data_IF_016566275357
#
_entry.id   IF_016566275357
#
_cell.length_a   1.000
_cell.length_b   1.000
_cell.length_c   1.000
_cell.angle_alpha   90.00
_cell.angle_beta   90.00
_cell.angle_gamma   90.00
#
_symmetry.space_group_name_H-M   'P 1'
#
loop_
_entity.id
_entity.type
_entity.pdbx_description
1 polymer ?
#
# COMPACT_ATOMS: atom_id res chain seq x y z
N UNK A 1 11.84 0.38 -15.28
CA UNK A 1 11.31 1.38 -13.87
C UNK A 1 10.13 1.99 -14.39
N UNK A 2 10.08 2.60 -15.46
CA UNK A 2 8.80 3.08 -16.25
C UNK A 2 7.20 2.69 -15.67
N UNK A 3 7.13 1.16 -15.68
CA UNK A 3 6.01 0.62 -15.08
C UNK A 3 5.51 1.51 -14.01
N UNK A 4 6.87 1.42 -12.52
CA UNK A 4 6.65 1.52 -11.36
C UNK A 4 5.88 2.99 -11.49
N UNK A 5 7.04 4.19 -11.65
CA UNK A 5 6.36 5.20 -12.33
C UNK A 5 5.20 5.85 -12.11
N UNK A 6 4.56 5.12 -13.69
CA UNK A 6 3.43 5.50 -13.97
C UNK A 6 2.17 4.49 -13.19
N UNK A 7 2.47 3.54 -12.16
CA UNK A 7 1.53 3.34 -11.27
C UNK A 7 1.78 3.85 -9.85
N UNK A 8 2.64 3.80 -9.50
CA UNK A 8 2.60 4.64 -7.54
C UNK A 8 2.55 6.06 -7.94
N UNK A 9 2.81 6.85 -8.89
CA UNK A 9 3.16 8.43 -9.21
C UNK A 9 4.47 8.54 -8.33
N UNK A 10 5.95 7.84 -8.08
CA UNK A 10 6.65 8.09 -7.91
C UNK A 10 7.74 8.42 -9.23
N UNK A 11 8.83 9.78 -8.49
CA UNK A 11 9.81 10.24 -9.85
C UNK A 11 11.01 8.82 -9.98
N UNK A 12 10.94 9.02 -11.18
CA UNK A 12 12.02 7.92 -11.03
C UNK A 12 13.44 8.03 -10.96
N UNK A 13 14.15 8.83 -9.80
CA UNK A 13 15.26 8.74 -8.96
C UNK A 13 14.99 8.19 -8.05
N UNK A 14 14.01 8.09 -7.31
CA UNK A 14 13.12 7.57 -6.63
C UNK A 14 13.00 5.97 -6.33
N UNK A 15 12.42 5.31 -7.61
CA UNK A 15 12.45 4.48 -7.89
C UNK A 15 13.75 3.32 -7.94
N UNK A 16 14.43 4.27 -8.57
CA UNK A 16 15.96 3.45 -9.21
C UNK A 16 16.37 3.46 -7.30
N UNK A 17 16.60 4.36 -7.08
CA UNK A 17 17.39 4.12 -5.50
C UNK A 17 16.76 3.21 -4.60
N UNK A 18 15.27 2.84 -4.59
CA UNK A 18 14.67 1.64 -3.93
C UNK A 18 14.45 0.33 -4.76
N UNK A 19 14.89 0.10 -5.92
CA UNK A 19 15.07 -0.56 -6.69
C UNK A 19 16.38 -1.25 -7.28
N UNK A 20 17.57 -0.20 -6.77
CA UNK A 20 18.70 -1.04 -6.64
C UNK A 20 19.23 -1.81 -5.76
N UNK A 21 18.79 -1.89 -4.76
CA UNK A 21 18.78 -2.85 -3.24
C UNK A 21 17.43 -3.23 -3.03
N UNK A 22 17.28 -4.34 -2.43
CA UNK A 22 16.14 -5.03 -2.08
C UNK A 22 15.64 -4.51 -0.71
N UNK A 23 14.56 -3.42 -1.17
CA UNK A 23 14.04 -2.55 -0.69
C UNK A 23 12.63 -3.11 -0.05
N UNK A 24 12.59 -3.63 1.40
CA UNK A 24 10.96 -4.09 1.84
C UNK A 24 10.52 -3.34 2.54
N UNK A 25 8.99 -3.24 1.91
CA UNK A 25 8.24 -1.85 2.66
C UNK A 25 7.09 -2.51 3.45
N UNK A 26 6.62 -2.22 4.64
CA UNK A 26 5.47 -2.64 5.54
C UNK A 26 4.37 -1.99 4.80
N UNK A 27 3.38 -2.74 5.28
CA UNK A 27 2.17 -2.37 4.37
C UNK A 27 1.89 -1.23 4.39
N UNK A 28 1.32 -0.35 5.45
CA UNK A 28 1.70 1.00 5.49
C UNK A 28 2.59 1.77 4.23
N UNK A 29 3.71 1.48 4.59
CA UNK A 29 4.31 2.31 3.67
C UNK A 29 4.33 1.60 1.91
N UNK A 30 3.95 0.51 1.92
CA UNK A 30 3.22 -0.15 0.09
C UNK A 30 2.43 1.21 0.08
N UNK A 31 1.36 1.62 0.69
CA UNK A 31 0.24 1.69 0.47
C UNK A 31 0.34 3.32 0.34
N UNK A 32 1.45 4.16 1.14
CA UNK A 32 1.73 5.68 0.77
C UNK A 32 2.34 5.75 -0.06
N UNK A 33 3.41 4.74 -0.44
CA UNK A 33 4.24 4.65 -1.81
C UNK A 33 3.48 4.56 -3.03
N UNK A 34 1.84 4.38 -3.17
CA UNK A 34 1.38 3.96 -4.12
C UNK A 34 1.05 2.37 -4.32
N UNK A 35 1.51 1.66 -4.03
CA UNK A 35 1.97 0.24 -4.52
C UNK A 35 0.44 -0.66 -4.39
N UNK A 36 -0.13 0.06 -2.93
CA UNK A 36 -1.19 -0.36 -2.76
C UNK A 36 -2.55 0.48 -2.06
N UNK A 37 -3.99 0.38 -2.48
CA UNK A 37 -4.70 1.50 -2.74
C UNK A 37 -4.87 1.33 -0.73
N UNK A 38 -5.10 0.20 -0.42
CA UNK A 38 -5.69 -0.08 1.55
C UNK A 38 -4.70 -1.13 2.19
N UNK A 39 -4.81 -1.46 3.43
CA UNK A 39 -4.17 -1.88 4.64
C UNK A 39 -5.92 -2.77 5.57
N UNK A 40 -5.48 -4.19 4.79
CA UNK A 40 -6.70 -4.76 6.14
C UNK A 40 -6.14 -5.18 7.04
N UNK A 41 -6.38 -4.62 8.20
CA UNK A 41 -6.24 -5.27 9.67
C UNK A 41 -7.24 -6.44 9.68
N UNK A 42 -6.99 -6.85 10.26
CA UNK A 42 -7.79 -8.04 10.96
C UNK A 42 -9.12 -8.62 10.08
N UNK A 43 -9.60 -9.31 8.94
CA UNK A 43 -11.05 -9.53 8.72
C UNK A 43 -11.94 -9.23 10.03
N UNK A 44 -12.80 -7.86 10.04
CA UNK A 44 -13.43 -7.72 11.42
C UNK A 44 -14.57 -8.43 10.90
N UNK A 45 -14.95 -9.38 11.81
CA UNK A 45 -16.62 -9.98 12.19
C UNK A 45 -17.22 -8.72 12.19
N UNK A 46 -18.27 -9.02 11.30
CA UNK A 46 -18.84 -7.63 11.40
C UNK A 46 -20.01 -7.79 12.43
N UNK A 47 -19.77 -7.07 13.55
CA UNK A 47 -20.44 -6.85 14.76
C UNK A 47 -21.95 -6.58 14.35
N UNK A 48 -22.65 -7.50 14.05
CA UNK A 48 -24.17 -7.16 13.83
C UNK A 48 -24.39 -6.04 14.69
N UNK A 49 -24.79 -5.00 14.48
CA UNK A 49 -25.55 -3.86 16.00
C UNK A 49 -26.43 -4.21 16.10
N UNK A 50 -27.37 -4.92 17.00
CA UNK A 50 -28.14 -5.51 17.21
C UNK A 50 -29.36 -4.02 17.00
N UNK A 51 -30.46 -4.57 16.29
CA UNK A 51 -31.26 -3.88 16.05
C UNK A 51 -31.89 -3.86 17.23
N UNK A 52 -32.30 -2.63 18.36
CA UNK A 52 -32.81 -2.62 19.85
C UNK A 52 -34.14 -2.21 19.15
N UNK A 53 -35.57 -3.24 19.09
CA UNK A 53 -36.61 -2.89 19.22
C UNK A 53 -36.98 -3.48 20.70
#
# INVERSE_FOLDING_TARGET
EDILVTHTGQPHERIKADTDRDFFMDAFQAKDYGIVDGVLEKRGTKVKKGRRG
#
